data_IF_996535063270
#
_entry.id   IF_996535063270
#
_cell.length_a   1.000
_cell.length_b   1.000
_cell.length_c   1.000
_cell.angle_alpha   90.00
_cell.angle_beta   90.00
_cell.angle_gamma   90.00
#
_symmetry.space_group_name_H-M   'P 1'
#
loop_
_entity.id
_entity.type
_entity.pdbx_description
1 polymer ?
#
# COMPACT_ATOMS: atom_id res chain seq x y z
N UNK A 1 29.42 -11.62 -27.07
CA UNK A 1 28.09 -11.51 -27.71
C UNK A 1 27.15 -12.67 -27.20
N UNK A 2 26.36 -13.23 -25.75
CA UNK A 2 25.72 -13.67 -25.52
C UNK A 2 23.93 -13.13 -24.68
N UNK A 3 23.47 -13.28 -25.36
CA UNK A 3 22.39 -13.43 -25.20
C UNK A 3 21.48 -13.17 -23.34
N UNK A 4 21.21 -11.62 -23.46
CA UNK A 4 20.69 -11.66 -22.03
C UNK A 4 19.08 -11.35 -21.86
N UNK A 5 18.94 -10.88 -23.36
CA UNK A 5 17.58 -10.10 -23.62
C UNK A 5 16.11 -10.94 -23.45
N UNK A 6 15.97 -12.55 -23.17
CA UNK A 6 15.24 -13.48 -23.55
C UNK A 6 14.21 -13.83 -22.05
N UNK A 7 14.49 -13.01 -21.22
CA UNK A 7 13.86 -13.82 -19.73
C UNK A 7 12.59 -13.00 -19.32
N UNK A 8 12.01 -11.57 -19.86
CA UNK A 8 11.17 -11.06 -19.84
C UNK A 8 9.90 -10.71 -20.31
N UNK A 9 9.87 -11.83 -21.37
CA UNK A 9 8.47 -12.16 -22.08
C UNK A 9 7.77 -12.82 -21.67
N UNK A 10 8.33 -14.24 -21.09
CA UNK A 10 7.26 -15.32 -20.44
C UNK A 10 6.44 -14.56 -19.40
N UNK A 11 6.47 -14.25 -18.40
CA UNK A 11 5.77 -13.61 -17.35
C UNK A 11 4.11 -13.48 -17.57
N UNK A 12 4.13 -12.79 -18.86
CA UNK A 12 2.84 -11.95 -19.08
C UNK A 12 1.71 -12.51 -19.58
N UNK A 13 1.98 -13.86 -19.63
CA UNK A 13 0.92 -15.19 -20.88
C UNK A 13 0.42 -16.11 -20.37
N UNK A 14 1.00 -16.25 -19.04
CA UNK A 14 0.60 -17.90 -17.78
C UNK A 14 0.77 -17.18 -16.73
N UNK A 15 0.14 -16.26 -16.75
CA UNK A 15 -0.95 -15.33 -15.14
C UNK A 15 -1.82 -15.73 -15.06
N UNK A 16 -2.81 -15.80 -16.78
CA UNK A 16 -3.93 -16.04 -16.71
C UNK A 16 -5.20 -16.60 -15.64
N UNK A 17 -5.02 -17.50 -14.87
CA UNK A 17 -5.45 -18.34 -13.89
C UNK A 17 -5.29 -18.65 -12.86
N UNK A 18 -4.48 -17.93 -11.91
CA UNK A 18 -4.75 -17.25 -10.13
C UNK A 18 -5.44 -16.62 -9.73
N UNK A 19 -6.69 -17.03 -9.67
CA UNK A 19 -7.93 -16.20 -9.40
C UNK A 19 -7.59 -15.84 -7.95
N UNK A 20 -7.38 -14.63 -7.83
CA UNK A 20 -7.77 -13.57 -7.19
C UNK A 20 -9.36 -13.58 -7.04
N UNK A 21 -10.31 -14.08 -6.44
CA UNK A 21 -11.27 -14.21 -6.53
C UNK A 21 -12.02 -12.52 -7.16
N UNK A 22 -13.09 -12.30 -8.18
CA UNK A 22 -13.56 -11.43 -8.63
C UNK A 22 -12.90 -10.44 -8.45
N UNK A 23 -12.16 -8.78 -8.79
CA UNK A 23 -12.21 -7.64 -8.18
C UNK A 23 -13.95 -7.39 -8.57
N UNK A 24 -14.42 -6.99 -7.45
CA UNK A 24 -15.95 -6.55 -7.62
C UNK A 24 -15.25 -5.21 -8.00
N UNK A 25 -16.32 -4.84 -9.46
CA UNK A 25 -16.43 -3.47 -9.49
C UNK A 25 -17.16 -2.71 -8.81
N UNK A 26 -17.77 -3.23 -8.16
CA UNK A 26 -18.57 -2.54 -7.21
C UNK A 26 -18.28 -2.06 -5.77
N UNK A 27 -16.57 -2.32 -5.87
CA UNK A 27 -15.83 -1.69 -4.65
C UNK A 27 -16.62 -0.40 -4.47
N UNK A 28 -16.94 -0.26 -3.01
CA UNK A 28 -17.28 1.05 -1.73
C UNK A 28 -16.27 1.35 -0.48
N UNK A 29 -16.30 2.46 -0.38
CA UNK A 29 -15.44 2.76 0.58
C UNK A 29 -16.47 2.44 1.83
N UNK A 30 -15.26 1.92 2.74
CA UNK A 30 -15.76 1.22 4.22
C UNK A 30 -16.97 2.69 4.55
N UNK A 31 -18.37 1.87 5.37
CA UNK A 31 -19.28 3.24 5.93
C UNK A 31 -19.17 3.29 7.29
N UNK A 32 -17.92 2.18 8.13
CA UNK A 32 -17.55 2.37 9.50
C UNK A 32 -15.95 2.39 9.43
N UNK A 33 -15.87 2.88 10.85
CA UNK A 33 -14.64 3.11 11.39
C UNK A 33 -14.57 2.38 12.57
N UNK A 34 -14.13 1.25 12.20
CA UNK A 34 -13.51 0.10 13.26
C UNK A 34 -12.47 0.73 14.16
N UNK A 35 -12.56 0.25 15.64
CA UNK A 35 -11.55 0.54 16.39
C UNK A 35 -10.61 -0.69 16.56
N UNK A 36 -9.42 0.07 15.44
CA UNK A 36 -8.25 -0.91 15.62
C UNK A 36 -7.28 -1.10 16.81
N UNK A 37 -7.95 -0.27 17.97
CA UNK A 37 -6.89 -0.03 19.50
C UNK A 37 -6.62 -1.55 19.90
N UNK A 38 -7.50 -2.61 19.64
CA UNK A 38 -7.25 -3.69 20.15
C UNK A 38 -6.62 -4.67 19.24
N UNK A 39 -6.00 -4.24 18.23
CA UNK A 39 -5.22 -4.98 17.20
C UNK A 39 -4.43 -5.25 17.53
N UNK A 40 -3.56 -6.92 17.49
CA UNK A 40 -2.48 -7.16 17.31
C UNK A 40 -1.43 -6.39 16.97
N UNK A 41 -1.35 -5.36 15.69
CA UNK A 41 -0.84 -4.94 14.77
C UNK A 41 -1.81 -4.37 13.84
N UNK A 42 -0.99 -3.63 13.15
CA UNK A 42 -2.36 -2.19 12.09
C UNK A 42 -0.61 -2.29 11.18
N UNK A 43 -1.25 -3.12 9.93
CA UNK A 43 -0.77 -2.03 8.46
C UNK A 43 -1.28 -1.00 8.14
N UNK A 44 -0.20 -0.23 7.22
CA UNK A 44 -0.94 0.71 6.86
C UNK A 44 -0.35 0.83 5.37
N UNK A 45 -0.86 1.43 4.48
CA UNK A 45 -0.39 1.86 2.54
C UNK A 45 -1.20 3.56 2.53
N UNK A 46 -0.38 4.31 2.05
CA UNK A 46 -0.44 5.29 1.46
C UNK A 46 -0.80 5.18 -0.22
N UNK A 47 -2.39 5.90 -0.06
CA UNK A 47 -2.00 6.69 -1.60
C UNK A 47 -1.89 7.98 -1.78
N UNK A 48 -1.12 8.91 -2.50
CA UNK A 48 -0.59 9.67 -2.74
C UNK A 48 -0.38 10.26 -3.94
N UNK A 49 -0.75 12.01 -4.51
CA UNK A 49 -0.14 12.94 -4.92
C UNK A 49 0.84 13.27 -4.70
N UNK A 50 2.12 12.72 -5.80
CA UNK A 50 3.35 13.37 -5.21
C UNK A 50 4.27 13.92 -6.92
N UNK A 51 3.93 14.93 -7.45
CA UNK A 51 4.21 14.71 -8.94
C UNK A 51 5.64 15.42 -9.42
N UNK A 52 6.16 15.10 -8.34
CA UNK A 52 7.82 15.23 -8.21
C UNK A 52 8.55 14.19 -8.04
N UNK A 53 8.02 12.90 -7.79
CA UNK A 53 8.70 12.12 -6.72
C UNK A 53 10.01 11.81 -7.81
N UNK A 54 9.84 11.20 -8.75
CA UNK A 54 10.95 10.88 -9.50
C UNK A 54 11.86 12.12 -9.44
N UNK A 55 11.65 13.34 -9.53
CA UNK A 55 13.29 13.97 -9.78
C UNK A 55 13.27 14.44 -8.60
N UNK A 56 12.54 14.53 -7.29
CA UNK A 56 13.27 15.40 -6.71
C UNK A 56 13.14 15.16 -5.32
N UNK A 57 12.59 13.72 -5.14
CA UNK A 57 12.10 12.78 -4.27
C UNK A 57 11.14 12.89 -3.72
N UNK A 58 10.64 12.83 -1.72
CA UNK A 58 9.43 13.16 -1.43
C UNK A 58 9.37 14.02 -1.46
N UNK A 59 7.80 14.57 -1.64
CA UNK A 59 7.33 15.78 -1.71
C UNK A 59 6.70 16.73 -0.34
N UNK A 60 6.26 15.15 0.32
CA UNK A 60 6.11 16.13 1.90
C UNK A 60 7.06 17.14 2.51
N UNK A 61 8.15 16.73 2.27
CA UNK A 61 8.96 18.15 3.06
C UNK A 61 8.62 19.36 2.23
N UNK A 62 8.77 19.50 0.85
CA UNK A 62 8.56 20.27 0.15
C UNK A 62 6.73 20.78 -0.18
N UNK A 63 6.11 20.59 0.76
CA UNK A 63 4.60 20.28 0.57
C UNK A 63 3.94 20.35 -1.06
N UNK A 64 4.77 20.06 -1.79
CA UNK A 64 4.33 19.04 -3.09
C UNK A 64 3.32 18.18 -3.56
N UNK A 65 2.60 17.96 -3.12
CA UNK A 65 1.46 16.95 -2.87
C UNK A 65 0.25 16.53 -1.87
N UNK A 66 -0.26 15.56 -1.69
CA UNK A 66 -0.87 15.20 -0.69
C UNK A 66 -1.51 13.74 -0.35
N UNK A 67 -1.80 13.30 0.45
CA UNK A 67 -2.26 11.96 0.80
C UNK A 67 -3.88 12.03 -0.05
N UNK A 68 -3.94 11.20 -0.74
CA UNK A 68 -5.41 10.89 -1.44
C UNK A 68 -6.28 9.94 -0.89
N UNK A 69 -6.03 8.74 -0.14
CA UNK A 69 -6.69 8.05 0.57
C UNK A 69 -5.40 7.28 1.80
N UNK A 70 -6.11 6.67 2.57
CA UNK A 70 -5.64 5.91 3.50
C UNK A 70 -5.85 4.12 3.64
N UNK A 71 -5.28 3.16 3.24
CA UNK A 71 -5.34 2.02 3.04
C UNK A 71 -4.79 1.65 4.70
N UNK A 72 -5.49 0.38 5.65
CA UNK A 72 -5.33 -0.34 6.44
C UNK A 72 -5.97 -1.68 6.49
N UNK A 73 -4.67 -2.37 7.05
CA UNK A 73 -5.43 -4.21 7.37
C UNK A 73 -4.98 -4.09 9.39
N UNK A 74 -5.84 -4.86 9.16
CA UNK A 74 -5.92 -5.53 11.03
C UNK A 74 -6.44 -6.98 11.35
N UNK A 75 -5.58 -7.85 11.23
CA UNK A 75 -6.19 -9.16 11.52
C UNK A 75 -7.24 -9.25 10.48
N UNK A 76 -8.58 -10.00 10.39
CA UNK A 76 -9.31 -9.83 9.08
C UNK A 76 -9.83 -8.78 8.61
N UNK A 77 -9.94 -7.40 9.40
CA UNK A 77 -10.12 -6.05 8.61
C UNK A 77 -8.82 -5.61 7.82
N UNK A 78 -9.46 -4.95 6.62
CA UNK A 78 -8.97 -4.41 5.26
C UNK A 78 -10.21 -2.91 5.01
N UNK A 79 -9.35 -2.23 5.08
CA UNK A 79 -10.03 -1.13 4.23
C UNK A 79 -9.40 0.22 3.61
N UNK A 80 -9.97 0.97 2.65
CA UNK A 80 -9.21 2.01 2.18
C UNK A 80 -10.48 3.29 2.11
N UNK A 81 -9.97 4.25 2.59
CA UNK A 81 -10.36 5.68 3.32
C UNK A 81 -9.78 6.53 2.43
N UNK A 82 -11.10 6.76 0.92
CA UNK A 82 -10.54 7.51 -0.28
C UNK A 82 -11.20 9.41 0.77
N UNK A 83 -10.00 10.16 0.21
CA UNK A 83 -10.45 11.45 0.92
C UNK A 83 -9.72 12.98 -0.22
N UNK A 84 -9.60 12.52 -1.42
CA UNK A 84 -8.86 13.20 -2.62
C UNK A 84 -8.38 12.45 -3.45
N UNK A 85 -9.72 11.49 -4.18
CA UNK A 85 -9.73 11.41 -5.65
C UNK A 85 -10.99 12.47 -5.80
N UNK A 86 -11.02 11.78 -7.35
CA UNK A 86 -11.86 12.93 -8.53
C UNK A 86 -13.43 12.45 -7.64
N UNK A 87 -13.58 11.68 -7.58
CA UNK A 87 -14.66 11.56 -6.58
C UNK A 87 -15.39 10.20 -5.70
N UNK A 88 -15.75 9.58 -5.04
CA UNK A 88 -15.94 8.82 -4.10
C UNK A 88 -15.79 9.12 -2.45
N UNK A 89 -15.02 10.27 -2.40
CA UNK A 89 -14.27 10.46 -1.27
C UNK A 89 -15.07 10.27 -0.02
N UNK A 90 -14.70 10.18 1.20
CA UNK A 90 -15.06 10.19 2.61
C UNK A 90 -14.89 11.58 3.05
N UNK A 91 -15.01 12.52 3.52
CA UNK A 91 -14.95 13.65 4.84
C UNK A 91 -13.54 13.62 5.30
N UNK A 92 -12.27 13.73 4.62
CA UNK A 92 -11.10 13.94 5.10
C UNK A 92 -11.06 14.24 6.64
N UNK A 93 -11.89 15.30 7.48
CA UNK A 93 -11.47 15.46 8.55
C UNK A 93 -11.83 14.35 9.17
N UNK A 94 -13.01 14.10 9.20
CA UNK A 94 -13.22 12.68 9.95
C UNK A 94 -12.54 11.44 9.80
N UNK A 95 -11.75 11.29 7.90
CA UNK A 95 -10.72 10.27 8.49
C UNK A 95 -9.46 10.40 9.22
N UNK A 96 -8.93 11.77 9.33
CA UNK A 96 -8.02 12.22 9.89
C UNK A 96 -7.97 11.98 11.69
N UNK A 97 -9.23 12.22 11.54
CA UNK A 97 -9.59 12.04 13.34
C UNK A 97 -9.69 10.54 13.96
N UNK A 98 -10.44 9.99 13.17
CA UNK A 98 -9.85 8.30 13.21
C UNK A 98 -8.82 7.78 13.18
N UNK A 99 -8.17 7.78 12.16
CA UNK A 99 -6.88 7.16 11.63
C UNK A 99 -5.87 7.56 12.58
N UNK A 100 -5.95 8.89 13.00
CA UNK A 100 -5.17 9.72 14.27
C UNK A 100 -5.17 8.87 15.43
N UNK A 101 -6.06 8.78 16.38
CA UNK A 101 -6.49 7.48 16.97
C UNK A 101 -5.96 5.79 16.83
N UNK A 102 -6.16 5.53 15.95
CA UNK A 102 -5.52 4.16 15.88
C UNK A 102 -3.42 4.60 15.70
N UNK A 103 -3.16 5.65 15.36
CA UNK A 103 -1.82 5.74 15.25
C UNK A 103 -1.18 6.14 16.69
N UNK A 104 -2.16 6.76 17.44
CA UNK A 104 -1.61 7.06 18.65
C UNK A 104 -1.83 5.68 19.68
N UNK A 105 -1.51 4.95 19.34
CA UNK A 105 -1.03 3.22 20.59
C UNK A 105 0.14 3.05 20.43
N UNK A 106 0.83 3.42 21.59
CA UNK A 106 1.73 3.12 21.68
C UNK A 106 2.32 1.96 22.03
N UNK A 107 1.69 0.99 22.13
CA UNK A 107 1.77 -0.33 22.44
C UNK A 107 1.41 -1.85 21.56
N UNK A 108 1.23 -0.67 20.06
CA UNK A 108 0.39 -1.31 19.15
C UNK A 108 1.51 -1.26 18.02
N UNK A 109 2.52 -2.36 17.36
CA UNK A 109 2.88 -2.19 16.17
C UNK A 109 2.14 -1.39 15.06
N UNK A 110 3.17 -0.64 13.99
CA UNK A 110 2.31 -0.23 12.59
C UNK A 110 3.51 -0.67 11.60
N UNK A 111 2.58 -1.47 11.00
CA UNK A 111 3.25 -2.04 9.60
C UNK A 111 3.40 -1.43 8.56
N UNK A 112 4.48 -1.27 7.93
CA UNK A 112 4.84 -0.41 6.43
C UNK A 112 5.40 -1.33 5.89
N UNK A 113 5.22 -0.76 4.17
CA UNK A 113 6.62 -1.15 3.43
C UNK A 113 7.13 0.22 3.01
N UNK A 114 8.27 0.52 3.00
CA UNK A 114 8.75 1.51 2.73
C UNK A 114 8.43 2.80 3.85
N UNK A 115 8.25 2.53 5.44
CA UNK A 115 7.82 3.45 5.86
C UNK A 115 8.13 4.65 6.12
N UNK A 116 9.40 4.98 5.23
CA UNK A 116 9.92 6.33 5.45
C UNK A 116 9.43 7.62 4.26
N UNK A 117 8.51 6.96 3.71
CA UNK A 117 7.40 7.64 2.75
C UNK A 117 6.47 8.05 3.48
N UNK A 118 5.52 7.08 4.09
CA UNK A 118 4.15 7.06 4.72
C UNK A 118 4.39 7.49 5.78
N UNK A 119 5.43 7.33 6.76
CA UNK A 119 5.40 8.42 7.43
C UNK A 119 6.20 10.06 7.39
N UNK A 120 6.29 10.01 6.37
CA UNK A 120 6.72 11.85 5.72
C UNK A 120 5.41 12.39 5.39
N UNK A 121 4.08 11.83 4.50
CA UNK A 121 3.47 12.29 4.46
C UNK A 121 2.46 12.66 5.42
N UNK A 122 2.62 11.26 6.28
CA UNK A 122 1.43 11.37 8.11
C UNK A 122 2.00 12.36 9.18
N UNK A 123 3.04 12.80 8.85
CA UNK A 123 3.69 13.85 9.40
C UNK A 123 3.25 15.64 8.64
N UNK A 124 3.51 15.19 7.47
CA UNK A 124 2.91 16.50 7.02
C UNK A 124 1.55 16.98 7.22
N UNK A 125 0.75 15.55 7.31
CA UNK A 125 -0.88 15.91 7.47
C UNK A 125 -1.16 16.06 9.13
N UNK A 126 0.29 16.44 10.00
CA UNK A 126 -0.18 16.45 11.39
C UNK A 126 -0.28 15.40 12.31
N UNK A 127 0.02 13.91 11.68
CA UNK A 127 -0.43 12.64 12.39
C UNK A 127 1.00 12.26 12.72
N UNK A 128 1.03 12.11 13.83
CA UNK A 128 2.38 11.30 14.42
C UNK A 128 1.90 9.47 14.99
N UNK A 129 2.60 8.71 14.33
CA UNK A 129 2.43 7.62 14.56
C UNK A 129 3.38 7.01 15.81
N UNK A 130 2.88 6.45 16.62
CA UNK A 130 3.31 5.99 18.48
C UNK A 130 3.26 4.37 17.91
N UNK A 131 4.14 4.11 18.53
CA UNK A 131 4.69 2.55 19.05
C UNK A 131 5.58 2.01 18.01
N UNK A 132 5.92 0.37 17.99
CA UNK A 132 7.17 0.05 17.19
C UNK A 132 6.82 0.33 15.45
N UNK A 133 7.66 0.77 15.15
CA UNK A 133 7.20 1.02 13.57
C UNK A 133 8.32 0.01 12.67
N UNK A 134 7.15 -1.10 12.09
CA UNK A 134 7.91 -2.50 11.31
C UNK A 134 7.94 -1.81 9.92
N UNK A 135 8.99 -1.94 9.00
CA UNK A 135 9.24 -1.93 7.66
C UNK A 135 9.51 -3.50 6.78
N UNK A 136 8.31 -3.86 6.25
CA UNK A 136 8.93 -5.27 5.32
C UNK A 136 10.20 -4.97 4.48
N UNK A 137 10.39 -3.66 3.70
CA UNK A 137 11.53 -3.38 2.71
C UNK A 137 12.27 -3.65 3.90
N UNK A 138 12.58 -3.09 4.59
CA UNK A 138 13.94 -2.96 5.78
C UNK A 138 13.83 -4.93 6.00
N UNK A 139 13.28 -5.21 6.61
CA UNK A 139 13.62 -6.52 7.01
C UNK A 139 13.74 -7.99 5.76
N UNK A 140 13.41 -7.06 4.78
CA UNK A 140 13.56 -7.89 3.88
C UNK A 140 14.78 -8.84 3.24
N UNK A 141 15.72 -7.38 3.34
CA UNK A 141 17.46 -7.14 2.92
C UNK A 141 18.31 -7.68 4.55
N UNK A 142 17.78 -8.13 5.80
CA UNK A 142 18.00 -8.43 6.64
C UNK A 142 18.44 -9.68 6.84
N UNK A 143 17.19 -10.80 5.94
CA UNK A 143 16.98 -11.94 5.63
C UNK A 143 17.76 -12.61 4.44
N UNK A 144 17.69 -11.34 3.37
CA UNK A 144 18.22 -11.87 2.44
C UNK A 144 19.00 -10.93 1.75
N UNK A 145 19.94 -10.62 2.19
CA UNK A 145 21.12 -9.03 1.01
C UNK A 145 21.05 -9.25 -0.44
N UNK A 146 21.34 -10.32 -0.39
CA UNK A 146 21.31 -10.76 -2.20
C UNK A 146 20.20 -10.63 -3.21
N UNK A 147 19.18 -9.96 -2.65
CA UNK A 147 17.86 -9.66 -3.52
C UNK A 147 18.42 -8.56 -4.44
N UNK A 148 17.60 -9.04 -5.76
CA UNK A 148 18.02 -7.82 -6.36
C UNK A 148 16.76 -6.69 -6.49
N UNK A 149 15.27 -6.88 -5.85
CA UNK A 149 14.14 -6.23 -5.36
C UNK A 149 14.09 -6.34 -4.20
N UNK A 150 13.04 -5.20 -4.09
CA UNK A 150 12.96 -5.32 -2.50
C UNK A 150 11.63 -4.76 -2.66
N UNK A 151 10.76 -4.42 -3.63
CA UNK A 151 9.42 -3.47 -3.90
C UNK A 151 8.59 -4.73 -2.94
N UNK A 152 7.05 -4.49 -2.86
CA UNK A 152 6.40 -5.03 -2.47
C UNK A 152 6.02 -6.01 -3.04
N UNK A 153 5.79 -6.02 -4.64
CA UNK A 153 4.98 -6.84 -5.33
C UNK A 153 6.09 -8.14 -5.48
N UNK A 154 7.44 -7.95 -5.41
CA UNK A 154 8.41 -9.01 -5.75
C UNK A 154 8.56 -9.73 -4.22
N UNK A 155 8.71 -9.02 -3.28
CA UNK A 155 8.40 -9.59 -2.18
C UNK A 155 7.31 -10.97 -2.11
N UNK A 156 6.18 -10.18 -2.20
CA UNK A 156 4.71 -11.32 -1.84
C UNK A 156 4.64 -12.08 -3.28
N UNK A 157 5.42 -11.93 -4.21
CA UNK A 157 5.27 -13.04 -5.35
C UNK A 157 6.28 -14.06 -4.31
N UNK A 158 7.78 -13.78 -4.08
CA UNK A 158 8.88 -14.48 -3.76
C UNK A 158 8.16 -15.14 -2.01
N UNK A 159 7.95 -14.67 -1.27
CA UNK A 159 7.60 -15.04 0.22
C UNK A 159 6.33 -15.93 0.35
N UNK A 160 5.54 -14.94 -0.44
CA UNK A 160 3.61 -15.54 0.06
C UNK A 160 2.97 -16.35 -1.35
N UNK A 161 4.06 -16.09 -2.57
CA UNK A 161 3.82 -17.19 -4.07
C UNK A 161 2.25 -16.42 -4.54
N UNK A 162 2.06 -15.23 -4.26
CA UNK A 162 0.71 -13.99 -4.71
C UNK A 162 1.29 -13.35 -5.52
N UNK A 163 0.39 -13.10 -6.44
CA UNK A 163 0.48 -12.06 -7.17
C UNK A 163 -0.54 -10.65 -7.23
N UNK A 164 -0.03 -9.73 -7.09
CA UNK A 164 -1.36 -8.52 -6.73
C UNK A 164 -2.10 -8.36 -8.37
N UNK A 165 -3.28 -8.03 -8.41
CA UNK A 165 -3.36 -7.25 -9.42
C UNK A 165 -3.80 -6.19 -9.05
N UNK A 166 -3.63 -5.28 -10.37
CA UNK A 166 -3.75 -4.44 -10.76
C UNK A 166 -4.84 -4.14 -11.68
N UNK A 167 -5.34 -5.36 -12.03
CA UNK A 167 -6.26 -4.98 -14.13
C UNK A 167 -7.34 -3.88 -13.96
N UNK A 168 -8.00 -3.38 -12.65
CA UNK A 168 -8.90 -2.86 -12.52
C UNK A 168 -8.22 -1.43 -12.66
N UNK A 169 -7.31 -0.83 -11.79
CA UNK A 169 -6.50 0.01 -11.76
C UNK A 169 -6.13 0.55 -13.19
N UNK A 170 -6.03 -0.19 -13.77
CA UNK A 170 -4.76 -0.18 -14.60
C UNK A 170 -5.78 -0.08 -15.96
N UNK A 171 -6.86 -0.91 -16.23
CA UNK A 171 -8.06 -0.56 -17.14
C UNK A 171 -8.47 0.65 -17.20
N UNK A 172 -9.25 1.57 -15.54
CA UNK A 172 -9.17 2.72 -15.21
C UNK A 172 -8.89 3.27 -15.78
N UNK A 173 -7.29 3.22 -15.74
CA UNK A 173 -6.36 4.65 -16.14
C UNK A 173 -6.21 4.89 -17.79
N UNK A 174 -6.57 3.75 -17.86
CA UNK A 174 -6.55 3.57 -19.42
C UNK A 174 -7.82 4.26 -20.10
N UNK A 175 -8.79 4.02 -19.61
CA UNK A 175 -10.08 4.32 -20.01
C UNK A 175 -10.43 6.08 -20.01
N UNK A 176 -9.46 6.76 -18.80
CA UNK A 176 -9.32 7.89 -18.34
C UNK A 176 -8.05 9.04 -18.65
N UNK A 177 -7.25 7.91 -19.71
CA UNK A 177 -6.37 8.93 -20.34
C UNK A 177 -5.21 9.44 -19.17
N UNK A 178 -4.87 8.64 -18.03
CA UNK A 178 -3.70 8.79 -16.92
C UNK A 178 -3.23 8.02 -16.14
N UNK A 179 -2.09 8.01 -15.98
CA UNK A 179 -0.68 7.21 -15.56
C UNK A 179 -1.56 6.34 -13.69
N UNK A 180 -1.43 5.26 -14.30
CA UNK A 180 -2.30 4.43 -13.21
C UNK A 180 -1.59 5.11 -11.36
N UNK A 181 -0.23 5.37 -11.45
CA UNK A 181 0.45 5.59 -10.18
C UNK A 181 0.29 6.87 -10.33
N UNK A 182 1.18 7.45 -11.24
CA UNK A 182 1.27 8.93 -10.91
C UNK A 182 0.23 9.85 -10.93
N UNK A 183 -0.50 9.69 -11.11
CA UNK A 183 -2.07 10.26 -11.86
C UNK A 183 -3.20 9.85 -10.99
N UNK A 184 -2.93 8.46 -9.86
CA UNK A 184 -4.37 7.83 -9.15
C UNK A 184 -5.39 8.97 -8.33
N UNK A 185 -5.29 10.27 -7.85
CA UNK A 185 -5.72 11.21 -7.68
C UNK A 185 -6.97 11.16 -8.77
N UNK A 186 -6.46 11.14 -10.10
CA UNK A 186 -7.66 11.74 -11.00
C UNK A 186 -9.02 10.90 -11.13
N UNK A 187 -8.58 9.58 -10.51
CA UNK A 187 -9.54 8.40 -10.80
C UNK A 187 -10.38 8.53 -9.94
N UNK A 188 -11.79 7.82 -9.91
CA UNK A 188 -12.87 7.82 -8.72
C UNK A 188 -12.07 6.51 -8.20
N UNK A 189 -12.45 6.91 -6.51
CA UNK A 189 -12.02 5.89 -5.60
C UNK A 189 -12.64 4.68 -5.64
N UNK A 190 -13.30 4.05 -6.64
CA UNK A 190 -13.88 2.93 -6.95
C UNK A 190 -13.24 1.65 -7.67
N UNK A 191 -11.78 2.31 -8.36
CA UNK A 191 -11.22 1.58 -9.05
C UNK A 191 -10.03 1.67 -8.52
N UNK A 192 -9.79 2.61 -7.59
CA UNK A 192 -8.59 2.43 -6.64
C UNK A 192 -8.40 1.61 -5.49
N UNK A 193 -9.63 1.46 -4.76
CA UNK A 193 -10.00 1.22 -3.48
C UNK A 193 -9.49 -0.79 -2.90
N UNK A 194 -9.94 -1.43 -3.90
CA UNK A 194 -9.87 -2.77 -3.96
C UNK A 194 -7.94 -3.08 -4.09
N UNK A 195 -7.10 -2.33 -5.05
CA UNK A 195 -5.77 -2.61 -5.19
C UNK A 195 -5.32 -1.87 -3.75
N UNK A 196 -5.91 -0.45 -2.84
CA UNK A 196 -4.80 -0.44 -2.45
C UNK A 196 -5.25 -0.73 -0.56
N UNK A 197 -6.77 -1.16 -0.79
CA UNK A 197 -6.65 -2.56 0.08
C UNK A 197 -6.26 -3.53 0.28
N UNK A 198 -6.24 -4.01 -0.80
CA UNK A 198 -4.93 -5.16 -1.07
C UNK A 198 -3.35 -4.81 -0.47
N UNK A 199 -2.66 -3.69 -1.11
CA UNK A 199 -1.56 -3.20 -0.66
C UNK A 199 -1.49 -3.39 1.17
N UNK A 200 -2.17 -2.68 1.39
CA UNK A 200 -1.90 -3.53 3.68
C UNK A 200 -2.56 -4.34 3.80
N UNK A 201 -3.12 -5.31 3.22
CA UNK A 201 -3.42 -7.13 3.44
C UNK A 201 -2.09 -7.39 3.43
N UNK A 202 -1.51 -7.27 2.11
CA UNK A 202 -0.44 -8.24 1.67
C UNK A 202 0.98 -7.52 2.51
N UNK A 203 1.12 -6.08 2.83
CA UNK A 203 2.29 -5.71 3.54
C UNK A 203 1.74 -6.62 4.90
N UNK A 204 0.62 -6.29 5.87
CA UNK A 204 0.23 -7.45 7.45
C UNK A 204 0.78 -8.91 6.45
N UNK A 205 0.64 -9.54 5.93
CA UNK A 205 1.13 -11.15 6.04
C UNK A 205 2.16 -11.29 5.55
N UNK A 206 2.88 -10.23 4.64
CA UNK A 206 4.17 -10.19 4.19
C UNK A 206 4.97 -10.43 5.70
N UNK A 207 4.65 -8.86 6.20
CA UNK A 207 5.18 -8.68 7.87
C UNK A 207 5.27 -10.16 8.42
N UNK A 208 3.92 -11.28 8.84
CA UNK A 208 3.74 -12.34 9.74
C UNK A 208 4.57 -13.26 9.22
N UNK A 209 4.76 -13.27 7.51
CA UNK A 209 5.75 -14.32 7.16
C UNK A 209 7.30 -14.04 7.37
N UNK A 210 7.53 -12.62 6.99
CA UNK A 210 9.17 -12.37 7.76
C UNK A 210 9.75 -12.26 8.76
N UNK A 211 9.00 -11.97 9.82
CA UNK A 211 9.24 -11.70 11.29
C UNK A 211 9.96 -13.50 12.03
N UNK A 212 8.84 -14.40 11.62
CA UNK A 212 9.41 -16.06 12.36
C UNK A 212 11.26 -15.98 11.37
N UNK A 213 11.14 -15.53 10.37
CA UNK A 213 12.33 -15.84 10.12
C UNK A 213 13.37 -14.99 10.79
N UNK A 214 13.11 -13.98 10.41
CA UNK A 214 14.57 -12.69 10.80
C UNK A 214 14.56 -13.04 12.32
N UNK A 215 13.66 -13.80 13.62
CA UNK A 215 13.64 -14.49 14.99
C UNK A 215 14.67 -15.54 14.83
N UNK A 216 15.34 -16.20 13.51
CA UNK A 216 15.77 -17.67 14.02
C UNK A 216 17.23 -17.21 13.22
N UNK A 217 17.47 -16.39 12.73
CA UNK A 217 18.55 -15.77 12.11
C UNK A 217 19.72 -14.97 13.38
#
# INVERSE_FOLDING_TARGET
>A
MTNKDHQYHFIDQDIKDLSWGNIDFDWSPPSDFPDLTKSSRIAVDLETRDPNLIKLGPGWCRKDGYIIGIAVAAGDFRGYYPIRHSQGNIDSKTVFRWFKKQMDTPNIPKIFHNSMYDLGWLRAEGIEVKGPILDTMIMAPLIDENRRFYNLNSLVIDYLQEYKSEKTLRNAASEFGVDPKAEMYKLPAKYVGAYAEQDAAVTLRLYDHLLPILERE
#
